data_IF_761086962189
#
_entry.id   IF_761086962189
#
_cell.length_a   1.000
_cell.length_b   1.000
_cell.length_c   1.000
_cell.angle_alpha   90.00
_cell.angle_beta   90.00
_cell.angle_gamma   90.00
#
_symmetry.space_group_name_H-M   'P 1'
#
loop_
_entity.id
_entity.type
_entity.pdbx_description
1 polymer ?
#
# COMPACT_ATOMS: atom_id res chain seq x y z
N UNK A 1 -14.79 13.80 -31.69
CA UNK A 1 -13.95 13.86 -30.25
C UNK A 1 -13.29 12.41 -30.78
N UNK A 2 -12.00 12.03 -31.17
CA UNK A 2 -11.35 10.59 -31.68
C UNK A 2 -10.87 9.69 -30.34
N UNK A 3 -11.51 8.75 -29.74
CA UNK A 3 -10.87 8.24 -28.62
C UNK A 3 -10.41 6.95 -29.43
N UNK A 4 -9.30 7.23 -29.46
CA UNK A 4 -8.60 6.08 -30.43
C UNK A 4 -7.75 4.78 -29.33
N UNK A 5 -8.52 3.84 -30.02
CA UNK A 5 -7.77 2.41 -29.18
C UNK A 5 -7.15 1.41 -30.42
N UNK A 6 -6.20 0.60 -29.21
CA UNK A 6 -5.50 -0.49 -30.43
C UNK A 6 -6.24 -1.68 -30.39
N UNK A 7 -6.82 -2.05 -31.03
CA UNK A 7 -7.48 -3.63 -31.04
C UNK A 7 -6.69 -4.60 -30.76
N UNK A 8 -6.77 -5.67 -29.47
CA UNK A 8 -5.78 -6.54 -29.64
C UNK A 8 -7.03 -7.80 -29.51
N UNK A 9 -6.72 -8.86 -30.61
CA UNK A 9 -7.21 -9.70 -30.02
C UNK A 9 -6.95 -10.69 -29.60
N UNK A 10 -6.99 -10.73 -28.31
CA UNK A 10 -6.46 -11.52 -27.32
C UNK A 10 -6.31 -13.03 -27.31
N UNK A 11 -5.12 -14.25 -27.87
CA UNK A 11 -5.11 -15.51 -27.73
C UNK A 11 -5.12 -15.48 -26.36
N UNK A 12 -5.80 -16.84 -26.29
CA UNK A 12 -6.39 -17.48 -24.46
C UNK A 12 -5.47 -17.37 -23.87
N UNK A 13 -4.48 -16.84 -23.45
CA UNK A 13 -3.82 -16.10 -22.18
C UNK A 13 -3.47 -14.88 -21.81
N UNK A 14 -4.60 -14.70 -21.12
CA UNK A 14 -4.97 -13.12 -20.33
C UNK A 14 -3.34 -12.72 -19.55
N UNK A 15 -2.72 -13.71 -19.08
CA UNK A 15 -2.06 -13.51 -17.99
C UNK A 15 -0.58 -13.06 -18.26
N UNK A 16 0.21 -12.64 -19.55
CA UNK A 16 1.40 -12.91 -20.11
C UNK A 16 1.53 -11.52 -21.20
N UNK A 17 0.53 -10.32 -21.06
CA UNK A 17 1.12 -9.24 -21.91
C UNK A 17 0.61 -7.88 -21.18
N UNK A 18 0.61 -7.91 -19.89
CA UNK A 18 0.47 -6.12 -19.34
C UNK A 18 1.97 -5.47 -19.79
N UNK A 19 2.47 -5.62 -20.92
CA UNK A 19 3.17 -4.03 -20.96
C UNK A 19 2.79 -2.94 -21.12
N UNK A 20 3.49 -2.12 -19.93
CA UNK A 20 3.31 -0.70 -19.83
C UNK A 20 3.73 0.13 -21.07
N UNK A 21 2.53 0.38 -21.61
CA UNK A 21 2.60 1.66 -22.53
C UNK A 21 3.00 2.78 -22.21
N UNK A 22 3.67 3.38 -22.29
CA UNK A 22 4.29 5.17 -22.01
C UNK A 22 3.32 5.89 -23.05
N UNK A 23 1.99 6.56 -23.05
CA UNK A 23 1.36 7.05 -24.04
C UNK A 23 2.16 8.39 -23.55
N UNK A 24 2.03 9.05 -24.92
CA UNK A 24 2.33 11.00 -25.00
C UNK A 24 1.31 11.45 -24.77
N UNK A 25 0.91 12.52 -24.94
CA UNK A 25 -0.63 13.55 -24.83
C UNK A 25 -0.79 13.83 -26.38
N UNK A 26 -1.95 13.55 -26.64
CA UNK A 26 -2.86 13.66 -27.89
C UNK A 26 -2.48 12.19 -28.43
N UNK A 27 -2.46 11.07 -28.18
CA UNK A 27 -2.15 10.03 -28.39
C UNK A 27 -3.14 9.03 -28.11
N UNK A 28 -4.12 8.12 -29.10
CA UNK A 28 -5.57 7.87 -29.09
C UNK A 28 -4.96 6.00 -28.06
N UNK A 29 -5.48 6.19 -26.68
CA UNK A 29 -5.31 4.58 -26.20
C UNK A 29 -6.21 3.78 -26.84
N UNK A 30 -7.30 3.70 -27.22
CA UNK A 30 -8.34 3.18 -27.43
C UNK A 30 -9.38 3.73 -28.62
N UNK A 31 -9.42 2.58 -29.72
CA UNK A 31 -10.52 2.95 -30.98
C UNK A 31 -11.74 2.11 -31.23
N UNK A 32 -12.99 2.53 -31.04
CA UNK A 32 -14.01 1.52 -30.83
C UNK A 32 -14.42 1.81 -32.41
N UNK A 33 -14.46 0.77 -33.06
CA UNK A 33 -15.60 0.51 -34.17
C UNK A 33 -16.91 -0.07 -34.50
N UNK A 34 -17.76 0.31 -34.38
CA UNK A 34 -18.75 -0.43 -35.16
C UNK A 34 -20.36 0.52 -35.50
N UNK A 35 -21.28 0.61 -35.34
CA UNK A 35 -23.01 1.33 -35.20
C UNK A 35 -22.63 2.21 -34.56
N UNK A 36 -23.24 3.70 -34.79
CA UNK A 36 -23.12 4.77 -33.92
C UNK A 36 -23.42 4.08 -32.51
N UNK A 37 -24.62 4.00 -32.72
CA UNK A 37 -25.24 3.79 -31.42
C UNK A 37 -24.74 3.10 -30.33
N UNK A 38 -24.30 1.56 -30.74
CA UNK A 38 -23.34 0.49 -30.07
C UNK A 38 -22.09 1.36 -29.89
N UNK A 39 -21.27 2.01 -30.62
CA UNK A 39 -19.80 2.43 -30.60
C UNK A 39 -20.74 3.67 -29.37
N UNK A 40 -21.27 4.67 -29.28
CA UNK A 40 -21.73 5.87 -28.11
C UNK A 40 -21.96 4.83 -27.00
N UNK A 41 -22.59 3.91 -27.08
CA UNK A 41 -23.12 3.37 -25.38
C UNK A 41 -21.57 2.45 -24.86
N UNK A 42 -20.85 2.51 -25.41
CA UNK A 42 -19.67 1.93 -24.35
C UNK A 42 -18.65 2.87 -24.43
N UNK A 43 -18.51 4.29 -24.89
CA UNK A 43 -18.23 4.99 -24.67
C UNK A 43 -17.59 5.78 -23.05
N UNK A 44 -18.81 6.10 -22.35
CA UNK A 44 -19.05 6.47 -21.02
C UNK A 44 -17.72 5.38 -20.08
N UNK A 45 -18.54 3.86 -20.48
CA UNK A 45 -18.06 3.40 -19.79
C UNK A 45 -16.30 2.73 -19.50
N UNK A 46 -16.20 2.69 -21.22
CA UNK A 46 -14.77 2.62 -21.17
C UNK A 46 -13.76 3.48 -20.38
N UNK A 47 -13.96 5.19 -20.52
CA UNK A 47 -13.72 5.82 -20.16
C UNK A 47 -13.45 6.28 -18.95
N UNK A 48 -14.72 5.65 -18.36
CA UNK A 48 -14.49 5.26 -16.48
C UNK A 48 -13.22 4.10 -16.01
N UNK A 49 -13.65 3.08 -16.76
CA UNK A 49 -12.51 1.82 -16.60
C UNK A 49 -11.02 2.32 -16.90
N UNK A 50 -10.35 3.27 -18.03
CA UNK A 50 -9.55 3.48 -18.30
C UNK A 50 -8.82 4.50 -17.27
N UNK A 51 -9.86 5.62 -17.54
CA UNK A 51 -9.05 6.61 -16.52
C UNK A 51 -8.82 6.68 -15.35
N UNK A 52 -9.27 5.96 -14.21
CA UNK A 52 -9.53 5.95 -12.98
C UNK A 52 -8.05 4.37 -12.66
N UNK A 53 -8.03 3.87 -13.85
CA UNK A 53 -7.46 2.98 -13.55
C UNK A 53 -5.74 3.43 -13.85
N UNK A 54 -5.47 3.70 -14.72
CA UNK A 54 -4.56 4.24 -15.56
C UNK A 54 -3.92 5.94 -14.74
N UNK A 55 -4.76 6.42 -14.32
CA UNK A 55 -4.57 7.62 -12.97
C UNK A 55 -3.48 6.35 -11.76
N UNK A 56 -4.20 5.70 -11.25
CA UNK A 56 -3.71 4.91 -10.16
C UNK A 56 -2.18 4.67 -10.35
N UNK A 57 -2.54 3.45 -11.90
CA UNK A 57 -1.00 3.11 -11.95
C UNK A 57 -0.06 4.10 -12.34
N UNK A 58 0.09 4.97 -13.01
CA UNK A 58 0.93 6.27 -13.49
C UNK A 58 1.35 6.35 -11.53
N UNK A 59 0.21 6.87 -10.92
CA UNK A 59 0.80 8.02 -9.81
C UNK A 59 1.58 6.69 -8.84
N UNK A 60 1.07 5.35 -9.17
CA UNK A 60 1.78 4.65 -7.73
C UNK A 60 3.22 4.00 -8.39
N UNK A 61 3.10 3.75 -10.23
CA UNK A 61 4.56 3.88 -10.70
C UNK A 61 5.80 5.20 -10.48
N UNK A 62 5.24 6.12 -10.64
CA UNK A 62 5.74 7.43 -10.22
C UNK A 62 6.60 6.92 -8.34
N UNK A 63 5.41 6.90 -7.64
CA UNK A 63 6.00 6.24 -6.18
C UNK A 63 7.36 5.73 -6.13
N UNK A 64 6.99 4.36 -6.66
CA UNK A 64 7.53 3.29 -6.74
C UNK A 64 9.19 3.48 -7.47
N UNK A 65 9.12 4.49 -8.23
CA UNK A 65 10.50 4.81 -8.93
C UNK A 65 11.06 5.82 -8.35
N UNK A 66 10.52 6.54 -7.04
CA UNK A 66 11.10 7.53 -6.34
C UNK A 66 11.65 7.16 -4.93
N UNK A 67 10.68 5.48 -4.77
CA UNK A 67 11.13 4.89 -3.58
C UNK A 67 12.18 3.65 -4.06
N UNK A 68 12.70 3.53 -5.14
CA UNK A 68 13.58 2.95 -5.56
C UNK A 68 14.01 1.10 -4.72
N UNK A 69 14.47 1.17 -4.26
CA UNK A 69 14.67 -0.75 -3.90
C UNK A 69 13.53 -0.36 -2.61
N UNK A 70 13.28 0.26 -2.53
CA UNK A 70 11.99 0.50 -0.84
C UNK A 70 10.60 -0.29 -1.70
N UNK A 71 9.87 -0.79 -0.71
CA UNK A 71 8.88 -1.63 -0.92
C UNK A 71 7.42 -0.73 -0.89
N UNK A 72 6.55 -0.43 -2.05
CA UNK A 72 5.74 0.26 -1.61
C UNK A 72 4.30 -0.61 -1.34
N UNK A 73 3.45 -0.09 -0.18
CA UNK A 73 2.29 -0.67 -0.08
C UNK A 73 1.10 0.58 -0.74
N UNK A 74 -0.21 -0.12 -1.20
CA UNK A 74 -1.26 0.60 -1.29
C UNK A 74 -2.06 0.25 -0.08
N UNK A 75 -2.58 1.53 1.13
CA UNK A 75 -3.23 1.75 1.90
C UNK A 75 -4.64 2.54 1.63
N UNK A 76 -4.68 3.04 0.41
CA UNK A 76 -5.48 4.22 0.34
C UNK A 76 -7.32 3.71 -0.15
N UNK A 77 -7.59 2.34 0.41
CA UNK A 77 -9.12 2.20 0.03
C UNK A 77 -10.14 2.49 0.54
N UNK A 78 -9.61 2.87 1.77
CA UNK A 78 -10.55 4.00 2.72
C UNK A 78 -10.58 5.61 2.16
N UNK A 79 -9.95 6.19 1.26
CA UNK A 79 -9.97 7.25 0.40
C UNK A 79 -10.21 7.10 -0.73
N UNK A 80 -10.87 6.15 -1.28
CA UNK A 80 -11.44 5.51 -2.30
C UNK A 80 -12.45 6.36 -2.70
N UNK A 81 -13.25 6.22 -4.31
CA UNK A 81 -14.52 6.86 -4.36
C UNK A 81 -15.52 5.84 -4.91
N UNK A 82 -16.14 4.95 -3.76
CA UNK A 82 -16.81 4.02 -3.91
C UNK A 82 -16.00 2.80 -3.74
N UNK A 83 -16.99 1.69 -3.52
CA UNK A 83 -16.33 0.19 -3.83
C UNK A 83 -15.65 -0.33 -5.00
N UNK A 84 -15.96 0.09 -6.00
CA UNK A 84 -15.00 -0.37 -7.19
C UNK A 84 -14.09 0.65 -7.21
N UNK A 85 -14.04 1.69 -7.07
CA UNK A 85 -12.73 2.21 -7.07
C UNK A 85 -11.95 2.08 -6.02
N UNK A 86 -12.15 1.62 -5.06
CA UNK A 86 -11.23 0.89 -4.06
C UNK A 86 -10.45 -0.30 -4.54
N UNK A 87 -11.16 -1.61 -4.84
CA UNK A 87 -10.59 -2.78 -5.34
C UNK A 87 -9.98 -2.71 -6.54
N UNK A 88 -10.47 -1.83 -7.70
CA UNK A 88 -9.77 -1.44 -9.27
C UNK A 88 -8.40 -0.46 -8.54
N UNK A 89 -8.67 0.30 -7.92
CA UNK A 89 -7.42 1.24 -7.48
C UNK A 89 -6.59 0.00 -6.78
N UNK A 90 -6.61 -0.39 -5.95
CA UNK A 90 -5.48 -1.62 -5.52
C UNK A 90 -4.68 -2.33 -6.54
N UNK A 91 -5.56 -2.79 -7.31
CA UNK A 91 -5.31 -3.86 -8.52
C UNK A 91 -4.70 -2.55 -9.64
N UNK A 92 -4.87 -1.57 -9.90
CA UNK A 92 -4.23 -0.72 -10.93
C UNK A 92 -2.85 -0.15 -10.25
N UNK A 93 -2.58 0.11 -8.64
CA UNK A 93 -1.73 0.50 -7.89
C UNK A 93 -0.67 -1.15 -7.84
N UNK A 94 -0.80 -2.00 -7.90
CA UNK A 94 -0.19 -3.23 -8.08
C UNK A 94 0.73 -3.44 -9.42
N UNK A 95 -0.46 -3.01 -10.40
CA UNK A 95 0.23 -3.33 -11.61
C UNK A 95 1.44 -2.02 -11.77
N UNK A 96 0.91 -0.98 -11.25
CA UNK A 96 1.99 0.15 -11.19
C UNK A 96 2.90 0.07 -10.66
N UNK A 97 3.64 -0.99 -10.13
CA UNK A 97 4.65 -2.06 -9.03
C UNK A 97 5.02 -1.49 -7.80
N UNK A 98 3.30 -1.37 -6.78
CA UNK A 98 3.74 -1.74 -6.04
C UNK A 98 3.47 -3.14 -4.95
N UNK A 99 4.01 -3.40 -4.32
CA UNK A 99 4.35 -4.64 -3.32
C UNK A 99 2.88 -5.60 -3.29
N UNK A 100 2.26 -4.98 -2.66
CA UNK A 100 0.36 -5.37 -2.13
C UNK A 100 -0.18 -4.47 -1.26
N UNK A 101 -1.67 -4.52 -0.92
CA UNK A 101 -2.80 -3.40 -0.68
C UNK A 101 -3.07 -4.26 0.48
N UNK A 102 -3.88 -3.10 1.12
CA UNK A 102 -4.77 -3.21 2.52
C UNK A 102 -5.96 -3.89 2.33
N UNK A 103 -6.45 -3.87 0.81
CA UNK A 103 -7.76 -3.99 0.43
C UNK A 103 -7.82 -5.52 -0.15
N UNK A 104 -8.28 -6.31 0.80
CA UNK A 104 -8.20 -7.66 1.30
C UNK A 104 -8.62 -8.41 -0.28
N UNK A 105 -10.16 -7.98 -0.31
CA UNK A 105 -10.71 -7.99 -1.79
C UNK A 105 -10.24 -8.07 -2.92
N UNK A 106 -9.32 -7.12 -3.20
CA UNK A 106 -8.63 -7.55 -4.21
C UNK A 106 -7.59 -8.44 -4.28
N UNK A 107 -6.99 -9.08 -3.21
CA UNK A 107 -6.09 -10.38 -3.18
C UNK A 107 -7.01 -11.51 -3.81
N UNK A 108 -8.92 -11.47 -3.04
CA UNK A 108 -9.49 -12.83 -3.49
C UNK A 108 -9.73 -12.43 -5.05
N UNK A 109 -9.90 -11.47 -5.32
CA UNK A 109 -10.50 -11.33 -7.21
C UNK A 109 -9.65 -11.01 -7.71
N UNK A 110 -8.09 -10.44 -7.69
CA UNK A 110 -7.06 -10.50 -8.49
C UNK A 110 -5.89 -11.06 -8.24
N UNK A 111 -5.70 -11.13 -7.12
CA UNK A 111 -4.27 -11.92 -6.84
C UNK A 111 -3.31 -11.24 -5.93
N UNK A 112 -3.76 -10.22 -6.09
CA UNK A 112 -2.90 -8.73 -5.54
C UNK A 112 -2.84 -9.47 -3.63
N UNK A 113 -1.51 -9.50 -3.28
CA UNK A 113 -0.98 -9.64 -2.06
C UNK A 113 -1.52 -9.15 -1.23
N UNK A 114 -2.09 -9.79 -0.27
CA UNK A 114 -3.24 -8.83 1.13
C UNK A 114 -1.82 -8.37 1.95
N UNK A 115 -1.28 -6.87 2.30
CA UNK A 115 -0.40 -6.66 3.11
C UNK A 115 -0.98 -6.03 4.25
N UNK A 116 -0.45 -5.81 5.36
CA UNK A 116 -0.76 -4.50 6.23
C UNK A 116 -0.53 -4.72 7.49
N UNK A 117 -0.55 -3.70 8.48
CA UNK A 117 -0.34 -3.81 10.32
C UNK A 117 -1.48 -3.63 11.00
N UNK A 118 -1.61 -3.03 12.26
CA UNK A 118 -2.47 -3.29 13.09
C UNK A 118 -3.13 -1.61 12.86
N UNK A 119 -3.89 -1.28 13.37
CA UNK A 119 -4.28 0.03 13.18
C UNK A 119 -4.63 1.11 14.16
N UNK A 120 -5.03 2.29 14.65
CA UNK A 120 -4.91 2.61 15.89
C UNK A 120 -5.67 2.52 16.57
N UNK A 121 -7.32 2.21 16.17
CA UNK A 121 -8.23 1.30 16.96
C UNK A 121 -8.07 0.23 17.55
N UNK A 122 -6.84 -0.84 17.39
CA UNK A 122 -6.59 -1.80 17.98
C UNK A 122 -5.71 -1.60 19.00
N UNK A 123 -4.42 -0.11 18.93
CA UNK A 123 -3.96 0.24 20.02
C UNK A 123 -5.26 0.84 21.24
N UNK A 124 -6.25 1.66 20.75
CA UNK A 124 -7.15 2.12 21.24
C UNK A 124 -8.57 1.23 22.32
N UNK A 125 -7.91 -0.28 21.70
CA UNK A 125 -8.95 -1.53 22.33
C UNK A 125 -8.11 -2.37 23.24
N UNK A 126 -7.30 -1.57 23.77
CA UNK A 126 -6.48 -2.35 24.90
C UNK A 126 -6.39 -0.71 26.26
N UNK A 127 -6.42 -1.51 27.55
CA UNK A 127 -5.96 -0.26 28.32
C UNK A 127 -4.92 0.24 28.59
N UNK A 128 -3.54 -0.22 27.77
CA UNK A 128 -2.53 0.26 27.34
C UNK A 128 -1.94 0.24 26.32
N UNK A 129 -1.45 0.70 25.68
CA UNK A 129 -0.36 0.72 24.15
C UNK A 129 0.59 -0.49 24.49
N UNK A 130 1.46 -0.62 26.04
CA UNK A 130 2.05 -1.68 25.86
C UNK A 130 1.30 -3.23 25.73
N UNK A 131 0.28 -3.73 26.54
CA UNK A 131 -0.86 -4.56 26.30
C UNK A 131 -1.57 -4.91 25.03
N UNK A 132 -1.69 -3.55 23.83
CA UNK A 132 -1.90 -3.92 22.58
C UNK A 132 -0.45 -4.29 21.79
N UNK A 133 0.17 -3.54 21.76
CA UNK A 133 1.45 -4.43 21.49
C UNK A 133 2.51 -5.52 21.62
N UNK A 134 1.98 -6.23 23.21
CA UNK A 134 2.61 -7.02 23.60
C UNK A 134 1.34 -8.79 23.16
N UNK A 135 0.14 -7.98 22.88
CA UNK A 135 -0.65 -9.14 22.58
C UNK A 135 -0.39 -9.11 20.92
N UNK A 136 -0.51 -8.31 20.25
CA UNK A 136 0.24 -7.77 18.53
C UNK A 136 1.64 -9.10 18.13
N UNK A 137 2.72 -8.65 19.08
CA UNK A 137 4.29 -9.35 19.00
C UNK A 137 3.81 -11.19 19.33
N UNK A 138 2.84 -11.26 20.25
CA UNK A 138 2.71 -13.03 20.86
C UNK A 138 1.80 -13.45 19.70
N UNK A 139 0.41 -13.34 18.87
CA UNK A 139 0.13 -13.57 17.63
C UNK A 139 0.48 -13.33 16.76
N UNK A 140 1.33 -12.30 16.21
CA UNK A 140 2.25 -12.32 14.82
C UNK A 140 4.00 -12.08 14.88
N UNK A 141 4.38 -12.86 15.56
CA UNK A 141 5.68 -12.76 15.74
C UNK A 141 6.49 -12.69 14.90
N UNK A 142 6.48 -13.42 13.73
CA UNK A 142 6.73 -13.31 12.68
C UNK A 142 6.99 -12.03 11.71
N UNK A 143 5.60 -11.28 11.59
CA UNK A 143 5.16 -10.04 11.14
C UNK A 143 4.84 -9.20 11.89
N UNK A 144 6.11 -8.61 12.81
CA UNK A 144 5.66 -7.65 13.79
C UNK A 144 5.80 -6.15 13.56
N UNK A 145 4.96 -5.68 13.12
CA UNK A 145 5.17 -3.90 13.08
C UNK A 145 4.24 -3.50 13.47
N UNK A 146 4.61 -2.67 14.62
CA UNK A 146 3.59 -1.92 15.87
C UNK A 146 3.77 -0.31 15.49
N UNK A 147 2.55 0.03 15.60
CA UNK A 147 2.02 1.22 15.13
C UNK A 147 2.21 2.31 16.27
N UNK A 148 2.97 2.94 16.43
CA UNK A 148 3.75 3.70 17.61
C UNK A 148 3.45 5.03 18.01
N UNK A 149 2.70 5.87 16.83
CA UNK A 149 2.03 7.09 16.77
C UNK A 149 0.43 7.65 17.26
N UNK A 150 0.07 6.61 18.01
CA UNK A 150 -1.49 6.60 18.28
C UNK A 150 -1.74 7.40 19.73
N UNK A 151 -0.53 7.47 20.25
CA UNK A 151 -0.14 8.71 21.58
C UNK A 151 0.84 9.98 21.34
N UNK A 152 2.01 8.86 21.56
CA UNK A 152 3.10 9.87 21.65
C UNK A 152 4.21 8.76 21.28
N UNK A 153 5.18 9.04 19.66
CA UNK A 153 5.82 8.32 19.39
C UNK A 153 7.00 8.44 19.80
N UNK A 154 7.58 9.12 21.16
CA UNK A 154 8.89 9.15 21.70
C UNK A 154 8.86 9.15 22.94
N UNK A 155 7.42 9.63 23.07
CA UNK A 155 7.60 9.43 25.21
C UNK A 155 6.70 8.49 24.91
N UNK A 156 6.12 7.94 24.36
CA UNK A 156 5.52 6.03 24.48
C UNK A 156 5.55 5.18 23.37
N UNK A 157 5.50 5.55 22.33
CA UNK A 157 5.23 4.37 21.52
C UNK A 157 6.58 3.71 21.32
N UNK A 158 7.15 4.04 21.16
CA UNK A 158 8.81 4.12 20.68
C UNK A 158 9.29 3.00 21.97
N UNK A 159 9.39 3.64 23.04
CA UNK A 159 9.69 3.02 24.47
C UNK A 159 8.72 1.60 24.68
N UNK A 160 7.53 1.66 24.30
CA UNK A 160 6.74 0.53 24.55
C UNK A 160 6.95 -0.93 23.49
N UNK A 161 7.31 0.17 21.82
CA UNK A 161 8.01 -1.33 20.80
C UNK A 161 8.86 -1.61 21.52
N UNK A 162 10.07 -1.34 21.95
CA UNK A 162 11.45 -1.79 22.42
C UNK A 162 11.16 -2.48 22.99
N UNK A 163 10.05 -2.10 24.33
CA UNK A 163 10.69 -2.76 25.56
C UNK A 163 9.35 -4.61 24.79
N UNK A 164 7.96 -4.39 24.04
CA UNK A 164 7.55 -5.17 23.53
C UNK A 164 8.86 -6.03 22.30
N UNK A 165 9.47 -5.67 21.75
CA UNK A 165 11.13 -6.68 21.05
C UNK A 165 11.78 -7.66 22.10
N UNK A 166 11.97 -6.42 22.84
CA UNK A 166 12.41 -6.97 24.35
C UNK A 166 12.05 -8.65 25.15
N UNK A 167 11.08 -8.26 25.33
CA UNK A 167 9.88 -8.76 26.13
C UNK A 167 9.85 -10.67 25.34
N UNK A 168 9.20 -10.01 24.22
CA UNK A 168 8.19 -11.15 23.11
C UNK A 168 9.30 -11.45 22.48
N UNK A 169 9.82 -10.64 21.62
CA UNK A 169 10.42 -11.20 20.20
C UNK A 169 12.19 -11.78 20.15
N UNK A 170 13.05 -11.11 21.27
CA UNK A 170 14.20 -11.16 21.56
C UNK A 170 14.59 -12.74 22.05
N UNK A 171 13.29 -13.12 23.11
CA UNK A 171 13.53 -14.92 23.74
C UNK A 171 13.44 -15.92 22.64
N UNK A 172 12.13 -15.11 21.58
CA UNK A 172 11.96 -16.53 20.76
C UNK A 172 13.23 -15.69 19.73
N UNK A 173 14.18 -15.66 19.70
CA UNK A 173 15.62 -15.69 18.79
C UNK A 173 15.13 -14.38 17.43
N UNK A 174 14.12 -14.06 17.54
CA UNK A 174 13.22 -13.12 16.16
C UNK A 174 13.47 -11.49 15.97
N UNK A 175 14.39 -11.22 14.86
CA UNK A 175 14.97 -9.85 14.56
C UNK A 175 14.42 -9.61 13.65
N UNK A 176 13.30 -9.57 12.73
CA UNK A 176 12.37 -9.63 11.81
C UNK A 176 11.29 -8.47 12.10
N UNK A 177 11.56 -7.83 13.11
CA UNK A 177 10.28 -6.81 13.45
C UNK A 177 10.44 -4.73 12.77
N UNK A 178 9.58 -4.45 13.25
CA UNK A 178 9.32 -2.98 12.62
C UNK A 178 8.43 -2.16 13.66
N UNK A 179 8.57 -0.81 12.94
CA UNK A 179 7.36 0.27 13.72
C UNK A 179 7.20 0.56 12.39
N UNK A 180 5.96 1.48 12.59
CA UNK A 180 5.14 2.05 11.98
C UNK A 180 4.88 3.59 12.08
N UNK A 181 5.02 4.46 11.60
CA UNK A 181 4.93 6.08 11.83
C UNK A 181 3.75 6.64 10.45
N UNK A 182 2.77 6.67 11.02
CA UNK A 182 1.18 7.55 10.08
C UNK A 182 1.05 8.79 10.63
N UNK A 183 1.62 9.58 10.90
CA UNK A 183 1.26 10.97 11.17
C UNK A 183 3.05 11.97 11.92
N UNK A 184 2.53 13.31 11.72
CA UNK A 184 3.88 13.55 12.56
C UNK A 184 4.80 14.53 11.25
N UNK A 185 5.69 15.04 11.82
CA UNK A 185 7.20 15.34 10.84
C UNK A 185 7.92 13.90 10.70
N UNK A 186 7.33 13.10 9.32
CA UNK A 186 7.90 11.77 9.48
C UNK A 186 9.66 11.73 9.31
N UNK A 187 10.15 13.02 8.95
CA UNK A 187 11.56 13.22 8.49
C UNK A 187 11.91 13.05 10.10
N UNK A 188 12.02 13.83 10.72
CA UNK A 188 12.09 14.14 11.88
C UNK A 188 12.29 12.93 12.84
N UNK A 189 10.75 12.17 13.06
CA UNK A 189 10.16 11.13 13.56
C UNK A 189 11.42 9.68 13.29
N UNK A 190 11.32 9.88 11.83
CA UNK A 190 12.38 8.38 11.42
C UNK A 190 14.09 8.48 12.07
N UNK A 191 14.43 9.39 11.75
CA UNK A 191 15.77 10.05 12.10
C UNK A 191 15.85 9.61 13.91
N UNK A 192 15.00 10.49 14.80
CA UNK A 192 15.14 9.81 16.24
C UNK A 192 14.90 8.93 16.41
N UNK A 193 13.77 7.65 15.47
CA UNK A 193 13.66 6.68 15.97
C UNK A 193 14.58 5.74 15.52
N UNK A 194 15.02 5.87 14.53
CA UNK A 194 16.39 5.04 13.85
C UNK A 194 17.48 5.07 15.17
N UNK A 195 17.53 6.39 15.18
CA UNK A 195 18.85 6.03 16.54
C UNK A 195 18.25 5.26 18.25
N UNK A 196 17.23 5.70 18.21
CA UNK A 196 16.91 5.19 19.15
C UNK A 196 16.72 3.65 19.37
N UNK A 197 16.37 3.11 18.04
CA UNK A 197 16.44 1.54 17.93
C UNK A 197 17.96 1.15 17.91
N UNK A 198 18.54 1.69 17.48
CA UNK A 198 19.63 1.31 17.03
C UNK A 198 21.21 1.30 18.22
N UNK A 199 20.44 2.70 18.79
CA UNK A 199 20.84 2.72 20.69
C UNK A 199 20.66 1.29 21.72
N UNK A 200 19.24 0.90 21.33
CA UNK A 200 18.65 -0.28 22.22
C UNK A 200 19.31 -1.89 21.14
N UNK A 201 19.94 -2.24 20.13
CA UNK A 201 20.10 -2.87 20.00
C UNK A 201 19.08 -3.57 18.66
N UNK A 202 18.34 -2.47 18.32
CA UNK A 202 17.89 -3.07 17.29
C UNK A 202 17.69 -2.56 15.56
N UNK A 203 19.17 -2.85 15.50
CA UNK A 203 19.64 -2.23 14.15
C UNK A 203 18.97 -2.59 12.69
N UNK A 204 18.65 -4.20 13.33
CA UNK A 204 17.61 -4.79 11.98
C UNK A 204 16.36 -4.24 11.93
N UNK A 205 15.37 -3.71 12.92
CA UNK A 205 13.98 -3.25 12.77
C UNK A 205 13.93 -2.49 11.68
N UNK A 206 12.69 -2.62 11.15
CA UNK A 206 12.07 -1.67 9.63
C UNK A 206 11.55 -0.33 10.40
N UNK A 207 11.60 0.44 9.69
CA UNK A 207 10.67 1.70 9.66
C UNK A 207 10.27 2.09 8.53
N UNK A 208 8.95 1.56 8.79
CA UNK A 208 7.36 2.03 8.24
C UNK A 208 7.04 3.07 7.96
N UNK A 209 6.61 4.19 7.06
CA UNK A 209 6.01 5.27 7.06
C UNK A 209 4.63 5.03 5.77
N UNK A 210 4.08 5.61 6.79
CA UNK A 210 2.45 6.01 5.90
C UNK A 210 1.35 7.15 6.04
N UNK A 211 0.61 7.90 5.24
CA UNK A 211 -0.08 9.28 4.81
C UNK A 211 0.69 9.74 3.61
N UNK A 212 -0.08 10.31 2.89
CA UNK A 212 0.39 11.55 1.91
C UNK A 212 1.72 11.59 1.22
N UNK A 213 2.15 10.25 0.90
CA UNK A 213 3.48 10.13 0.40
C UNK A 213 2.99 10.36 -1.16
N UNK A 214 3.86 11.36 -2.04
CA UNK A 214 3.18 11.49 -3.26
C UNK A 214 4.83 11.48 -4.18
#
# INVERSE_FOLDING_TARGET
MRVGFLSWVCPDDFNSWVRFALVTVGEPIVTVRGPLMQAQFLETMILLTINHQSLIATKSNRIVRAAGDIPVMEFGSRRAQGYDGAIYGARAAYIGGVCGTACTISDQMFHVPALGTMAHSWVQSFDTELDAFMAYAKAYPNNCTLLIDTYNVLKSGLPNAIRTFDEVLKPLGIRNCGIRIDSGDITYLTRKCRKILDDAGWESAKIVISNSLD
#
